data_IF_970233693213
#
_entry.id   IF_970233693213
#
_cell.length_a   1.000
_cell.length_b   1.000
_cell.length_c   1.000
_cell.angle_alpha   90.00
_cell.angle_beta   90.00
_cell.angle_gamma   90.00
#
_symmetry.space_group_name_H-M   'P 1'
#
loop_
_entity.id
_entity.type
_entity.pdbx_description
1 polymer ?
#
# COMPACT_ATOMS: atom_id res chain seq x y z
N UNK A 1 -9.23 -8.86 -5.64
CA UNK A 1 -8.83 -8.72 -3.96
C UNK A 1 -7.73 -8.31 -3.65
N UNK A 2 -7.30 -7.83 -2.19
CA UNK A 2 -6.14 -6.97 -1.73
C UNK A 2 -5.57 -8.19 -0.61
N UNK A 3 -4.18 -8.63 -0.77
CA UNK A 3 -3.62 -9.12 0.41
C UNK A 3 -2.94 -8.13 0.79
N UNK A 4 -2.74 -7.48 1.98
CA UNK A 4 -1.28 -7.52 2.54
C UNK A 4 -0.69 -8.10 3.18
N UNK A 5 0.44 -7.96 2.82
CA UNK A 5 1.77 -9.17 3.74
C UNK A 5 2.50 -8.43 4.58
N UNK A 6 2.17 -8.86 5.75
CA UNK A 6 2.98 -7.86 6.80
C UNK A 6 4.21 -8.58 6.97
N UNK A 7 5.05 -7.79 7.15
CA UNK A 7 6.68 -8.41 7.42
C UNK A 7 7.05 -8.04 8.75
N UNK A 8 7.41 -8.63 9.13
CA UNK A 8 7.72 -8.63 11.07
C UNK A 8 8.95 -9.19 11.03
N UNK A 9 10.15 -8.66 11.46
CA UNK A 9 11.96 -9.17 12.12
C UNK A 9 10.90 -10.05 13.53
N UNK A 10 11.75 -10.64 13.50
CA UNK A 10 11.84 -11.55 14.86
C UNK A 10 12.65 -11.73 15.24
N UNK A 11 13.52 -11.95 16.70
CA UNK A 11 14.82 -11.98 16.75
C UNK A 11 14.80 -13.23 18.07
N UNK A 12 15.72 -14.10 17.48
CA UNK A 12 15.60 -15.48 18.68
C UNK A 12 16.21 -15.21 19.60
N UNK A 13 16.14 -16.41 20.10
CA UNK A 13 17.40 -16.26 21.75
C UNK A 13 19.07 -15.98 21.58
N UNK A 14 18.87 -16.39 20.22
CA UNK A 14 20.39 -16.80 20.05
C UNK A 14 20.82 -15.58 19.35
N UNK A 15 20.18 -14.25 19.54
CA UNK A 15 20.30 -13.14 18.42
C UNK A 15 20.48 -13.35 16.70
N UNK A 16 19.62 -14.37 16.45
CA UNK A 16 19.79 -14.09 15.01
C UNK A 16 18.60 -13.47 14.42
N UNK A 17 18.29 -12.61 13.52
CA UNK A 17 17.24 -12.26 13.20
C UNK A 17 16.63 -12.98 11.66
N UNK A 18 14.99 -13.19 12.13
CA UNK A 18 14.61 -13.83 10.59
C UNK A 18 13.54 -12.99 10.57
N UNK A 19 13.14 -12.94 9.41
CA UNK A 19 12.06 -12.10 8.75
C UNK A 19 10.61 -12.89 8.40
N UNK A 20 9.48 -12.80 8.70
CA UNK A 20 8.40 -13.44 8.71
C UNK A 20 7.71 -12.60 7.88
N UNK A 21 6.90 -13.36 6.90
CA UNK A 21 5.71 -12.44 5.92
C UNK A 21 4.39 -13.07 6.70
N UNK A 22 3.34 -12.26 7.25
CA UNK A 22 1.95 -12.84 7.09
C UNK A 22 1.08 -12.19 6.53
N UNK A 23 0.54 -13.18 5.27
CA UNK A 23 -0.61 -12.40 4.48
C UNK A 23 -2.12 -12.24 5.05
N UNK A 24 -2.76 -11.08 4.78
CA UNK A 24 -3.88 -10.47 5.52
C UNK A 24 -4.52 -10.80 4.65
N UNK A 25 -5.55 -11.23 3.92
CA UNK A 25 -6.77 -10.57 2.95
C UNK A 25 -7.57 -9.35 3.57
N UNK A 26 -7.35 -8.00 3.00
CA UNK A 26 -8.19 -7.32 3.45
C UNK A 26 -9.40 -6.85 1.97
N UNK A 27 -10.40 -7.03 2.54
CA UNK A 27 -11.75 -7.01 1.69
C UNK A 27 -12.01 -5.49 1.58
N UNK A 28 -12.61 -4.88 0.73
CA UNK A 28 -13.60 -3.36 0.21
C UNK A 28 -12.11 -2.77 -0.43
N UNK A 29 -11.06 -3.05 0.08
CA UNK A 29 -10.02 -2.09 -1.13
C UNK A 29 -9.97 -1.69 -2.22
N UNK A 30 -9.95 -0.59 -2.42
CA UNK A 30 -10.45 0.32 -3.88
C UNK A 30 -8.45 0.67 -4.19
N UNK A 31 -7.94 0.33 -5.67
CA UNK A 31 -7.02 0.94 -6.15
C UNK A 31 -7.41 1.70 -7.47
N UNK A 32 -6.94 3.01 -6.86
CA UNK A 32 -7.30 3.99 -8.17
C UNK A 32 -5.98 4.73 -8.77
N UNK A 33 -5.80 4.98 -9.76
CA UNK A 33 -4.91 5.94 -10.42
C UNK A 33 -4.36 7.37 -9.77
N UNK A 34 -3.42 7.47 -9.44
CA UNK A 34 -3.07 8.50 -8.72
C UNK A 34 -2.68 9.89 -10.16
N UNK A 35 -2.97 10.90 -10.34
CA UNK A 35 -2.76 11.58 -11.51
C UNK A 35 -1.71 13.23 -10.90
N UNK A 36 -1.50 13.09 -11.78
CA UNK A 36 -0.28 14.50 -11.35
C UNK A 36 -1.15 15.57 -11.76
N UNK A 37 -0.79 16.76 -10.56
CA UNK A 37 -1.65 17.87 -10.12
C UNK A 37 -0.84 19.39 -10.92
N UNK A 38 0.72 18.89 -11.99
CA UNK A 38 1.44 19.92 -12.42
C UNK A 38 0.60 20.32 -13.59
N UNK A 39 -0.32 20.34 -14.38
CA UNK A 39 -1.27 20.57 -15.55
C UNK A 39 -1.01 21.94 -15.24
N UNK A 40 -0.45 22.06 -16.72
CA UNK A 40 -0.52 23.52 -17.01
C UNK A 40 -1.54 23.95 -17.75
N UNK A 41 -2.31 22.91 -18.72
CA UNK A 41 -3.24 23.26 -19.37
C UNK A 41 -4.56 22.19 -19.02
N UNK A 42 -5.84 22.77 -18.26
CA UNK A 42 -6.68 21.94 -18.25
C UNK A 42 -7.71 20.82 -19.45
N UNK A 43 -7.57 21.42 -20.63
CA UNK A 43 -7.88 20.41 -21.81
C UNK A 43 -6.82 19.53 -21.62
N UNK A 44 -5.35 19.42 -21.82
CA UNK A 44 -4.83 17.97 -21.16
C UNK A 44 -5.34 16.49 -20.85
N UNK A 45 -4.67 15.34 -21.70
CA UNK A 45 -5.49 14.54 -21.06
C UNK A 45 -4.72 14.52 -19.23
N UNK A 46 -5.05 13.93 -18.45
CA UNK A 46 -4.26 14.04 -16.94
C UNK A 46 -3.09 12.81 -17.32
N UNK A 47 -2.40 13.05 -16.57
CA UNK A 47 -0.66 12.09 -16.52
C UNK A 47 -0.97 11.77 -15.18
N UNK A 48 -0.99 10.26 -15.43
CA UNK A 48 -1.18 9.21 -14.30
C UNK A 48 0.35 9.05 -14.01
N UNK A 49 0.72 9.44 -12.76
CA UNK A 49 1.65 9.38 -11.96
C UNK A 49 2.43 8.61 -11.00
N UNK A 50 0.90 7.70 -10.76
CA UNK A 50 1.13 6.63 -9.85
C UNK A 50 -0.27 6.10 -9.32
N UNK A 51 0.04 5.18 -8.59
CA UNK A 51 -1.44 4.53 -7.83
C UNK A 51 -1.40 4.43 -6.26
N UNK A 52 -2.74 4.77 -5.87
CA UNK A 52 -3.40 5.16 -4.21
C UNK A 52 -4.07 3.85 -3.97
N UNK A 53 -3.84 3.09 -3.10
CA UNK A 53 -4.66 2.09 -2.28
C UNK A 53 -5.29 2.81 -1.29
N UNK A 54 -6.50 2.38 -1.14
CA UNK A 54 -7.77 2.75 -0.21
C UNK A 54 -8.07 1.30 0.77
N UNK A 55 -7.83 1.39 1.82
CA UNK A 55 -8.08 0.47 2.70
C UNK A 55 -9.49 1.16 3.73
N UNK A 56 -9.91 0.05 4.17
CA UNK A 56 -11.21 -0.05 5.28
C UNK A 56 -10.37 0.86 6.71
N UNK A 57 -11.34 1.39 7.52
CA UNK A 57 -10.41 2.38 8.90
C UNK A 57 -10.33 1.09 9.68
N UNK A 58 -10.27 -0.04 9.68
CA UNK A 58 -9.96 -0.96 10.69
C UNK A 58 -8.78 -2.04 10.01
N UNK A 59 -8.15 -1.87 8.77
CA UNK A 59 -6.99 -1.95 8.33
C UNK A 59 -6.00 -1.87 9.03
N UNK A 60 -4.98 -2.92 8.63
CA UNK A 60 -3.61 -2.37 9.88
C UNK A 60 -2.59 -1.43 9.36
N UNK A 61 -2.24 -0.29 9.25
CA UNK A 61 -1.87 0.69 8.50
C UNK A 61 -0.46 -0.53 8.08
N UNK A 62 -0.23 -0.13 6.68
CA UNK A 62 1.37 -0.52 6.15
C UNK A 62 2.72 0.22 7.14
N UNK A 63 3.23 -0.69 7.13
CA UNK A 63 4.88 0.21 7.79
C UNK A 63 5.67 -0.67 6.45
N UNK A 64 7.10 -0.01 6.34
CA UNK A 64 8.13 0.33 5.34
C UNK A 64 8.31 -0.97 4.49
N UNK A 65 8.32 -1.62 5.49
CA UNK A 65 8.94 -3.62 4.86
C UNK A 65 7.38 -4.14 4.18
N UNK A 66 6.42 -3.72 4.38
CA UNK A 66 4.93 -4.16 4.12
C UNK A 66 5.42 -4.11 3.06
N UNK A 67 4.37 -5.03 1.99
CA UNK A 67 3.95 -5.36 0.36
C UNK A 67 2.53 -5.74 0.00
N UNK A 68 1.99 -5.45 -0.51
CA UNK A 68 0.62 -5.82 -1.07
C UNK A 68 0.70 -6.81 -2.15
N UNK A 69 -0.34 -7.83 -2.47
CA UNK A 69 -0.88 -8.49 -3.73
C UNK A 69 -1.94 -7.37 -3.89
N UNK A 70 -2.03 -7.66 -5.19
CA UNK A 70 -3.77 -6.73 -5.75
C UNK A 70 -3.66 -7.77 -6.74
N UNK A 71 -4.47 -8.71 -7.29
CA UNK A 71 -4.88 -9.60 -8.29
C UNK A 71 -3.45 -9.97 -8.95
N UNK A 72 -2.76 -10.46 -8.16
CA UNK A 72 -1.87 -11.58 -8.35
C UNK A 72 0.05 -10.77 -8.67
N UNK A 73 -0.13 -9.21 -8.28
CA UNK A 73 0.67 -8.36 -8.74
C UNK A 73 0.79 -7.80 -7.39
N UNK A 74 2.67 -7.32 -7.16
CA UNK A 74 3.76 -7.40 -5.88
C UNK A 74 3.62 -5.51 -6.21
N UNK A 75 3.17 -4.71 -4.65
CA UNK A 75 2.88 -3.52 -4.56
C UNK A 75 4.21 -3.34 -3.39
N UNK A 76 4.82 -2.11 -3.55
CA UNK A 76 5.53 -1.83 -1.95
C UNK A 76 4.54 -0.01 -1.72
N UNK A 77 4.56 0.20 -0.60
CA UNK A 77 3.26 1.28 0.16
C UNK A 77 5.22 2.52 -0.35
N UNK A 78 4.41 3.48 -1.56
CA UNK A 78 5.67 4.57 -1.07
C UNK A 78 5.48 5.55 -0.02
N UNK A 79 6.03 5.91 0.97
CA UNK A 79 6.15 6.84 1.63
C UNK A 79 4.91 6.41 2.66
N UNK A 80 4.53 7.25 3.37
CA UNK A 80 3.55 7.21 4.95
C UNK A 80 2.04 6.97 4.27
N UNK A 81 1.50 6.37 5.15
CA UNK A 81 0.14 6.22 4.88
C UNK A 81 -0.52 7.12 5.59
N UNK A 82 -1.58 7.63 5.02
CA UNK A 82 -2.45 8.79 5.76
C UNK A 82 -3.94 7.93 6.40
N UNK A 83 -4.06 8.61 7.07
CA UNK A 83 -5.25 7.78 8.09
C UNK A 83 -6.58 8.82 7.77
N UNK A 84 -7.42 8.82 7.18
CA UNK A 84 -9.09 9.62 7.39
C UNK A 84 -9.96 9.07 8.71
N UNK A 85 -9.49 9.60 9.65
CA UNK A 85 -10.39 9.26 10.73
C UNK A 85 -12.02 8.80 10.92
N UNK A 86 -12.03 7.70 11.06
CA UNK A 86 -13.81 6.47 10.66
C UNK A 86 -13.83 6.99 9.31
N UNK A 87 -12.74 7.09 8.12
CA UNK A 87 -13.15 6.83 7.07
C UNK A 87 -12.33 5.52 6.19
N UNK A 88 -11.01 5.17 6.85
CA UNK A 88 -10.17 4.57 5.77
C UNK A 88 -8.65 4.59 6.10
N UNK A 89 -7.69 4.20 5.27
CA UNK A 89 -6.60 4.32 5.23
C UNK A 89 -6.29 4.54 3.60
N UNK A 90 -5.31 5.88 3.70
CA UNK A 90 -4.74 5.76 2.17
C UNK A 90 -3.40 5.86 1.99
N UNK A 91 -2.57 4.63 1.00
CA UNK A 91 -1.42 4.71 0.62
C UNK A 91 -1.19 4.97 -0.38
N UNK A 92 0.00 5.81 -1.17
CA UNK A 92 0.44 5.34 -2.51
C UNK A 92 1.06 4.17 -2.86
N UNK A 93 0.51 3.68 -3.59
CA UNK A 93 1.70 1.99 -3.81
C UNK A 93 2.39 2.06 -5.23
N UNK A 94 3.75 1.17 -5.53
CA UNK A 94 4.26 1.51 -6.33
C UNK A 94 4.35 0.02 -6.62
N UNK A 95 3.78 -0.25 -8.03
CA UNK A 95 3.95 -2.29 -8.57
C UNK A 95 5.56 -2.31 -9.03
N UNK A 96 5.85 -3.13 -8.66
CA UNK A 96 6.99 -4.21 -8.37
C UNK A 96 7.00 -5.51 -9.47
N UNK A 97 8.09 -5.24 -10.14
CA UNK A 97 8.23 -6.70 -11.62
C UNK A 97 8.71 -7.49 -10.89
#
# INVERSE_FOLDING_TARGET
MVTHVQVTTITDDYGNTETVETPVDVPGCLLAPRASSERSDPHAPAVISGSQLYMPARSTPPVAADHFLIDGKRYEAEGEAGVWSGRGIEVAVKHIP
#
